data_IF_216031220090
#
_entry.id   IF_216031220090
#
_cell.length_a   1.000
_cell.length_b   1.000
_cell.length_c   1.000
_cell.angle_alpha   90.00
_cell.angle_beta   90.00
_cell.angle_gamma   90.00
#
_symmetry.space_group_name_H-M   'P 1'
#
loop_
_entity.id
_entity.type
_entity.pdbx_description
1 polymer ?
#
# COMPACT_ATOMS: atom_id res chain seq x y z
N UNK A 1 47.48 23.63 22.39
CA UNK A 1 47.41 22.33 21.80
C UNK A 1 49.21 22.21 21.83
N UNK A 2 49.70 20.95 20.95
CA UNK A 2 50.75 20.52 20.83
C UNK A 2 51.19 20.72 19.47
N UNK A 3 52.03 21.51 18.83
CA UNK A 3 52.19 21.42 17.06
C UNK A 3 52.18 20.17 16.55
N UNK A 4 52.79 19.33 17.14
CA UNK A 4 53.35 17.89 16.32
C UNK A 4 52.51 17.28 16.29
N UNK A 5 51.24 17.21 17.14
CA UNK A 5 50.45 15.97 17.59
C UNK A 5 49.54 16.87 16.26
N UNK A 6 49.15 18.10 15.79
CA UNK A 6 48.15 18.33 14.80
C UNK A 6 48.96 18.12 13.44
N UNK A 7 50.19 17.88 13.13
CA UNK A 7 50.37 17.67 12.00
C UNK A 7 50.60 16.45 11.83
N UNK A 8 50.66 15.58 13.00
CA UNK A 8 50.68 13.69 12.90
C UNK A 8 49.19 13.55 12.00
N UNK A 9 48.58 14.49 12.94
CA UNK A 9 46.81 13.84 12.74
C UNK A 9 46.31 14.33 11.32
N UNK A 10 47.09 15.56 10.59
CA UNK A 10 46.61 16.24 9.10
C UNK A 10 47.63 15.22 8.41
N UNK A 11 48.60 14.65 8.71
CA UNK A 11 49.43 13.40 7.66
C UNK A 11 48.57 12.31 7.54
N UNK A 12 48.11 11.77 8.97
CA UNK A 12 47.23 10.61 8.82
C UNK A 12 45.89 10.89 7.93
N UNK A 13 45.13 12.11 8.20
CA UNK A 13 44.08 12.39 7.73
C UNK A 13 44.41 12.17 5.74
N UNK A 14 45.31 12.89 5.10
CA UNK A 14 45.77 13.00 3.91
C UNK A 14 46.05 11.50 3.70
N UNK A 15 46.53 10.87 4.15
CA UNK A 15 46.49 9.32 3.84
C UNK A 15 45.53 8.63 3.75
N UNK A 16 44.48 9.03 4.96
CA UNK A 16 43.02 8.34 4.79
C UNK A 16 42.41 8.99 3.26
N UNK A 17 42.29 10.27 3.20
CA UNK A 17 41.65 10.49 2.15
C UNK A 17 42.19 10.11 0.83
N UNK A 18 43.64 9.44 0.98
CA UNK A 18 44.19 9.02 -1.07
C UNK A 18 43.27 7.46 -0.56
N UNK A 19 43.77 6.90 0.13
CA UNK A 19 42.96 5.49 0.11
C UNK A 19 41.42 5.38 -0.34
N UNK A 20 40.77 6.54 0.40
CA UNK A 20 39.29 6.25 0.06
C UNK A 20 38.78 6.79 -1.38
N UNK A 21 39.77 7.65 -1.97
CA UNK A 21 39.98 8.19 -3.29
C UNK A 21 40.51 7.03 -4.27
N UNK A 22 41.14 6.21 -3.71
CA UNK A 22 41.75 4.46 -4.56
C UNK A 22 40.42 3.89 -4.27
N UNK A 23 39.62 3.58 -3.01
CA UNK A 23 38.33 2.47 -2.91
C UNK A 23 37.00 2.83 -4.04
N UNK A 24 37.26 4.40 -3.78
CA UNK A 24 36.30 4.80 -4.65
C UNK A 24 36.10 4.55 -6.48
N UNK A 25 37.54 5.10 -6.88
CA UNK A 25 38.01 5.00 -8.05
C UNK A 25 37.49 2.89 -8.44
N UNK A 26 38.07 2.28 -7.55
CA UNK A 26 38.08 0.90 -7.81
C UNK A 26 36.37 0.48 -7.66
N UNK A 27 35.16 0.78 -6.95
CA UNK A 27 34.08 1.07 -7.20
C UNK A 27 33.43 1.56 -8.01
N UNK A 28 33.89 2.81 -8.60
CA UNK A 28 33.60 3.03 -9.70
C UNK A 28 33.73 2.68 -11.20
N UNK A 29 34.84 1.91 -11.06
CA UNK A 29 35.57 1.03 -12.16
C UNK A 29 34.51 -0.34 -12.15
N UNK A 30 34.44 -0.73 -10.88
CA UNK A 30 33.72 -2.01 -11.24
C UNK A 30 32.23 -2.37 -11.53
N UNK A 31 31.30 -0.94 -10.77
CA UNK A 31 29.98 -0.61 -11.68
C UNK A 31 29.93 -0.20 -13.23
N UNK A 32 30.94 0.27 -13.54
CA UNK A 32 31.02 0.58 -14.73
C UNK A 32 30.88 -0.67 -15.45
N UNK A 33 31.60 -1.66 -15.29
CA UNK A 33 32.57 -3.50 -15.62
C UNK A 33 30.79 -4.01 -15.35
N UNK A 34 30.11 -4.06 -14.19
CA UNK A 34 28.66 -4.83 -14.23
C UNK A 34 27.87 -3.77 -15.25
N UNK A 35 27.51 -3.05 -14.72
CA UNK A 35 26.50 -2.39 -16.13
C UNK A 35 26.68 -2.57 -17.95
N UNK A 36 28.16 -3.23 -17.79
CA UNK A 36 28.64 -3.47 -19.43
C UNK A 36 28.10 -4.83 -19.90
N UNK A 37 28.27 -5.61 -18.44
CA UNK A 37 27.98 -7.47 -18.95
C UNK A 37 26.24 -7.40 -18.63
N UNK A 38 25.86 -6.67 -17.82
CA UNK A 38 24.05 -6.18 -17.47
C UNK A 38 23.94 -5.98 -19.12
N UNK A 39 24.30 -4.66 -19.51
CA UNK A 39 23.47 -4.34 -21.27
C UNK A 39 23.75 -5.17 -21.94
N UNK A 40 24.88 -5.97 -21.93
CA UNK A 40 24.98 -7.34 -22.94
C UNK A 40 23.73 -8.80 -22.71
N UNK A 41 24.03 -8.76 -21.38
CA UNK A 41 22.75 -10.17 -21.05
C UNK A 41 21.49 -9.38 -21.24
N UNK A 42 20.83 -8.18 -21.59
CA UNK A 42 19.84 -8.05 -21.69
C UNK A 42 19.73 -8.17 -23.39
N UNK A 43 20.84 -7.36 -23.83
CA UNK A 43 20.66 -7.64 -25.52
C UNK A 43 20.69 -9.55 -25.85
N UNK A 44 21.08 -10.84 -25.00
CA UNK A 44 21.25 -11.39 -25.10
C UNK A 44 19.54 -12.04 -24.83
N UNK A 45 19.02 -11.71 -23.73
CA UNK A 45 17.30 -12.04 -23.76
C UNK A 45 16.31 -11.68 -24.65
N UNK A 46 16.61 -10.12 -24.93
CA UNK A 46 15.78 -9.47 -26.49
C UNK A 46 16.20 -10.13 -27.17
N UNK A 47 17.21 -10.69 -28.36
CA UNK A 47 17.16 -11.99 -29.34
C UNK A 47 16.87 -13.12 -29.11
N UNK A 48 16.41 -13.39 -28.04
CA UNK A 48 15.72 -14.72 -27.76
C UNK A 48 14.45 -14.70 -27.47
N UNK A 49 13.86 -13.64 -27.31
CA UNK A 49 12.60 -13.27 -26.89
C UNK A 49 11.90 -12.76 -28.50
N UNK A 50 12.67 -12.26 -29.53
CA UNK A 50 12.67 -11.98 -30.93
C UNK A 50 12.59 -13.10 -31.70
N UNK A 51 13.37 -14.25 -31.57
CA UNK A 51 13.45 -15.85 -31.86
C UNK A 51 12.21 -16.86 -31.40
N UNK A 52 11.89 -16.02 -30.00
CA UNK A 52 10.04 -16.94 -29.82
C UNK A 52 9.13 -16.33 -30.62
N UNK A 53 9.32 -14.88 -30.66
CA UNK A 53 7.54 -14.62 -30.81
C UNK A 53 7.46 -14.94 -32.48
N UNK A 54 8.63 -15.36 -33.45
CA UNK A 54 8.48 -15.40 -34.71
C UNK A 54 8.46 -17.45 -35.07
N UNK A 55 8.66 -18.20 -33.67
CA UNK A 55 8.18 -19.37 -34.18
C UNK A 55 6.75 -19.34 -33.36
N UNK A 56 5.87 -18.89 -32.93
CA UNK A 56 4.54 -18.41 -32.42
C UNK A 56 3.26 -17.65 -33.59
N UNK A 57 4.12 -17.14 -34.10
CA UNK A 57 3.47 -16.44 -35.65
C UNK A 57 3.05 -16.98 -37.06
N UNK A 58 4.10 -18.51 -36.74
CA UNK A 58 3.77 -19.69 -37.80
C UNK A 58 2.25 -20.76 -37.52
N UNK A 59 1.92 -20.62 -36.39
CA UNK A 59 1.01 -21.56 -36.31
C UNK A 59 -0.49 -21.72 -36.39
N UNK A 60 -0.82 -20.27 -36.29
CA UNK A 60 -1.88 -19.51 -36.13
C UNK A 60 -2.66 -19.33 -37.17
N UNK A 61 -2.56 -19.98 -38.73
CA UNK A 61 -2.82 -19.51 -39.26
C UNK A 61 -4.33 -20.25 -40.19
N UNK A 62 -4.99 -21.25 -39.75
CA UNK A 62 -5.93 -21.73 -40.95
C UNK A 62 -7.44 -21.82 -39.94
N UNK A 63 -8.68 -22.09 -40.74
CA UNK A 63 -10.01 -21.88 -40.44
C UNK A 63 -10.46 -20.80 -39.33
N UNK A 64 -11.79 -19.74 -39.32
CA UNK A 64 -12.82 -20.31 -40.33
C UNK A 64 -13.17 -19.02 -40.94
N UNK A 65 -14.53 -19.01 -41.24
CA UNK A 65 -15.65 -17.67 -41.95
C UNK A 65 -16.92 -18.27 -41.38
N UNK A 66 -17.81 -16.83 -41.48
CA UNK A 66 -18.94 -16.63 -40.79
C UNK A 66 -20.10 -17.40 -41.52
N UNK A 67 -21.54 -16.59 -40.75
CA UNK A 67 -22.72 -16.46 -41.49
C UNK A 67 -23.55 -15.89 -40.24
N UNK A 68 -24.52 -15.13 -40.79
CA UNK A 68 -24.81 -14.12 -40.18
C UNK A 68 -26.64 -14.20 -39.92
N UNK A 69 -26.89 -13.24 -38.80
CA UNK A 69 -28.48 -12.95 -38.75
C UNK A 69 -28.90 -12.20 -37.48
N UNK A 70 -29.44 -11.24 -37.32
CA UNK A 70 -30.89 -9.96 -37.26
C UNK A 70 -31.90 -11.10 -37.11
N UNK A 71 -33.11 -10.44 -36.43
CA UNK A 71 -33.26 -9.49 -36.27
C UNK A 71 -33.98 -8.64 -35.24
N UNK A 72 -34.74 -7.48 -35.05
CA UNK A 72 -35.48 -6.91 -34.27
C UNK A 72 -36.33 -7.50 -33.37
N UNK A 73 -37.24 -7.07 -32.28
CA UNK A 73 -38.05 -5.46 -31.76
C UNK A 73 -38.50 -5.86 -30.54
N UNK A 74 -39.19 -4.75 -29.66
CA UNK A 74 -40.10 -3.64 -29.99
C UNK A 74 -39.85 -2.28 -28.74
N UNK A 75 -40.82 -1.48 -29.22
CA UNK A 75 -41.27 -0.46 -28.34
C UNK A 75 -42.07 -0.43 -27.29
N UNK A 76 -42.99 0.57 -26.06
CA UNK A 76 -42.51 1.93 -26.43
C UNK A 76 -42.51 2.77 -24.96
N UNK A 77 -42.33 4.41 -24.43
CA UNK A 77 -43.35 5.19 -24.40
C UNK A 77 -44.51 4.92 -22.96
N UNK A 78 -45.56 6.01 -22.28
CA UNK A 78 -44.52 7.37 -21.91
C UNK A 78 -45.59 7.88 -20.81
N UNK A 79 -44.94 8.67 -19.71
CA UNK A 79 -45.31 9.59 -19.00
C UNK A 79 -46.70 8.79 -17.46
N UNK A 80 -47.01 9.82 -16.93
CA UNK A 80 -47.32 11.40 -16.37
C UNK A 80 -47.44 11.98 -15.16
N UNK A 81 -47.16 13.06 -15.10
CA UNK A 81 -47.37 14.54 -13.82
C UNK A 81 -48.60 14.56 -12.79
N UNK A 82 -48.56 14.06 -11.50
CA UNK A 82 -48.10 15.08 -10.45
C UNK A 82 -49.29 16.50 -10.05
N UNK A 83 -49.70 16.45 -8.70
CA UNK A 83 -50.25 17.20 -8.02
C UNK A 83 -50.19 16.46 -6.82
N UNK A 84 -50.36 16.89 -5.53
CA UNK A 84 -50.26 18.37 -4.63
C UNK A 84 -50.10 18.44 -3.24
N UNK A 85 -49.45 19.55 -2.24
CA UNK A 85 -49.38 19.80 -1.22
C UNK A 85 -51.10 19.89 -0.40
N UNK A 86 -51.03 19.94 1.21
CA UNK A 86 -50.07 20.12 1.99
C UNK A 86 -50.53 19.86 3.55
N UNK A 87 -49.76 19.14 4.92
CA UNK A 87 -49.72 19.78 5.85
C UNK A 87 -51.12 18.79 6.25
N UNK A 88 -50.66 18.41 7.71
CA UNK A 88 -49.88 18.47 9.00
C UNK A 88 -49.83 17.37 10.17
N UNK A 89 -48.46 17.45 10.51
CA UNK A 89 -48.32 16.98 12.29
C UNK A 89 -48.58 15.54 12.85
N UNK A 90 -47.36 15.50 13.26
CA UNK A 90 -47.41 14.59 14.37
C UNK A 90 -47.86 12.98 14.74
N UNK A 91 -46.63 11.72 14.56
CA UNK A 91 -46.80 11.37 16.01
C UNK A 91 -45.78 10.59 16.36
N UNK A 92 -44.80 9.98 17.31
CA UNK A 92 -44.08 9.33 17.44
C UNK A 92 -43.94 7.90 17.19
N UNK A 93 -43.32 6.95 16.33
CA UNK A 93 -42.92 5.63 16.38
C UNK A 93 -41.41 5.22 15.54
N UNK A 94 -40.66 5.16 16.54
CA UNK A 94 -39.74 4.47 16.63
C UNK A 94 -39.11 3.02 15.60
N UNK A 95 -38.06 4.19 14.97
CA UNK A 95 -37.32 2.78 13.90
C UNK A 95 -36.47 1.93 14.38
N UNK A 96 -37.37 0.78 14.24
CA UNK A 96 -36.94 -0.86 14.53
C UNK A 96 -35.70 -0.73 13.24
N UNK A 97 -35.02 -0.91 13.56
CA UNK A 97 -33.31 -0.32 12.78
C UNK A 97 -33.60 -2.78 12.34
N UNK A 98 -34.12 -2.81 10.61
CA UNK A 98 -34.36 -3.98 10.59
C UNK A 98 -32.68 -4.46 10.19
N UNK A 99 -31.83 -5.07 11.08
CA UNK A 99 -30.97 -5.43 11.02
C UNK A 99 -30.86 -6.69 10.30
N UNK A 100 -30.27 -6.53 8.54
CA UNK A 100 -30.86 -7.09 7.70
C UNK A 100 -29.08 -7.65 7.37
N UNK A 101 -28.47 -8.46 8.02
CA UNK A 101 -27.09 -9.40 7.91
C UNK A 101 -27.19 -9.98 6.30
N UNK A 102 -26.73 -8.89 5.55
CA UNK A 102 -26.55 -8.77 4.20
C UNK A 102 -25.10 -10.32 4.04
N UNK A 103 -25.09 -11.15 3.58
CA UNK A 103 -24.61 -12.27 2.75
C UNK A 103 -23.70 -11.67 2.07
N UNK A 104 -22.24 -11.49 3.15
CA UNK A 104 -20.90 -11.14 2.29
C UNK A 104 -20.72 -11.15 1.19
N UNK A 105 -20.90 -9.76 0.18
CA UNK A 105 -20.78 -9.93 -1.05
C UNK A 105 -19.55 -9.88 -1.31
N UNK A 106 -18.89 -11.06 -2.32
CA UNK A 106 -17.71 -11.40 -2.76
C UNK A 106 -17.12 -9.80 -3.18
N UNK A 107 -15.86 -10.03 -2.82
CA UNK A 107 -15.19 -8.80 -3.12
C UNK A 107 -14.56 -9.12 -4.33
N UNK A 108 -14.42 -7.25 -4.95
CA UNK A 108 -14.15 -7.58 -6.74
C UNK A 108 -12.23 -7.78 -6.49
N UNK A 109 -11.85 -7.49 -5.21
CA UNK A 109 -9.86 -7.65 -5.23
C UNK A 109 -9.80 -7.42 -4.06
N UNK A 110 -8.57 -7.00 -3.54
CA UNK A 110 -7.56 -6.39 -2.45
C UNK A 110 -7.58 -5.02 -2.80
N UNK A 111 -7.74 -3.91 -1.90
CA UNK A 111 -6.76 -2.50 -2.03
C UNK A 111 -5.77 -2.68 -0.88
N UNK A 112 -4.96 -2.20 -1.43
CA UNK A 112 -3.39 -1.85 -0.32
C UNK A 112 -3.17 -0.46 -0.37
N UNK A 113 -3.15 -0.47 1.14
CA UNK A 113 -3.27 1.02 1.62
C UNK A 113 -1.91 1.08 2.65
N UNK A 114 -1.59 2.55 2.81
CA UNK A 114 -0.72 2.67 3.44
C UNK A 114 0.82 3.06 2.69
N UNK A 115 2.07 2.55 3.69
CA UNK A 115 3.24 3.38 3.35
C UNK A 115 3.97 2.32 2.29
N UNK A 116 4.15 3.32 1.20
CA UNK A 116 5.28 2.49 -0.12
C UNK A 116 6.72 2.49 0.25
N UNK A 117 7.22 0.83 0.10
CA UNK A 117 8.88 0.77 0.65
C UNK A 117 9.35 0.70 -0.42
N UNK A 118 9.02 0.38 -1.56
CA UNK A 118 9.79 -0.10 -2.94
C UNK A 118 9.54 1.10 -3.69
N UNK A 119 10.67 1.49 -4.52
CA UNK A 119 9.76 2.98 -4.95
C UNK A 119 10.71 2.75 -6.74
N UNK A 120 10.01 3.13 -7.78
CA UNK A 120 10.55 3.43 -9.00
C UNK A 120 9.88 2.20 -9.89
N UNK A 121 10.81 1.73 -10.66
CA UNK A 121 10.15 0.86 -11.75
C UNK A 121 10.07 -0.92 -10.71
N UNK A 122 11.30 -1.08 -10.17
CA UNK A 122 11.17 -2.03 -9.01
C UNK A 122 9.67 -1.94 -7.96
N UNK A 123 9.44 -0.84 -7.55
CA UNK A 123 7.97 -1.30 -7.37
C UNK A 123 6.61 -2.17 -8.13
N UNK A 124 6.54 -2.03 -9.07
CA UNK A 124 5.58 -3.10 -10.28
C UNK A 124 6.15 -4.56 -10.27
N UNK A 125 7.56 -4.90 -9.58
CA UNK A 125 7.94 -6.47 -9.43
C UNK A 125 8.26 -6.43 -8.10
N UNK A 126 8.66 -6.27 -6.95
CA UNK A 126 9.34 -6.40 -5.94
C UNK A 126 7.83 -6.02 -5.10
N UNK A 127 7.46 -4.82 -5.15
CA UNK A 127 6.33 -4.52 -4.05
C UNK A 127 5.39 -5.68 -3.73
N UNK A 128 5.13 -5.81 -1.95
CA UNK A 128 3.99 -6.17 -1.75
C UNK A 128 2.85 -6.90 -2.46
N UNK A 129 2.33 -5.47 -3.13
CA UNK A 129 1.39 -5.05 -3.79
C UNK A 129 1.27 -6.03 -5.37
N UNK A 130 2.55 -5.79 -5.81
CA UNK A 130 3.06 -6.35 -7.07
C UNK A 130 2.99 -8.25 -7.04
N UNK A 131 4.13 -8.92 -5.77
CA UNK A 131 4.19 -9.72 -5.32
C UNK A 131 2.67 -10.61 -4.82
N UNK A 132 1.92 -10.17 -4.20
CA UNK A 132 0.20 -10.62 -4.45
C UNK A 132 -0.23 -10.81 -5.27
N UNK A 133 -0.45 -10.18 -6.23
CA UNK A 133 -1.64 -10.37 -7.32
C UNK A 133 -0.82 -11.15 -7.66
N UNK A 134 0.76 -11.47 -8.45
CA UNK A 134 1.48 -12.75 -9.02
C UNK A 134 0.82 -14.19 -8.09
N UNK A 135 1.12 -13.75 -6.68
CA UNK A 135 0.26 -15.06 -5.67
C UNK A 135 -1.11 -15.50 -5.65
N UNK A 136 -1.78 -14.93 -6.20
CA UNK A 136 -2.87 -14.78 -6.32
C UNK A 136 -3.68 -15.31 -7.97
N UNK A 137 -2.56 -14.75 -8.72
CA UNK A 137 -2.54 -15.70 -9.99
C UNK A 137 -2.08 -17.12 -10.07
N UNK A 138 -1.22 -17.47 -9.75
CA UNK A 138 -0.64 -18.05 -9.09
C UNK A 138 -1.66 -19.67 -8.48
N UNK A 139 -2.11 -19.20 -7.68
CA UNK A 139 -3.05 -19.60 -6.66
C UNK A 139 -4.17 -20.23 -7.68
N UNK A 140 -4.62 -19.42 -8.59
CA UNK A 140 -5.63 -19.58 -9.26
C UNK A 140 -6.94 -18.48 -9.05
N UNK A 141 -6.28 -17.72 -7.99
CA UNK A 141 -7.96 -16.36 -7.54
C UNK A 141 -7.79 -15.39 -9.13
N UNK A 142 -8.65 -15.23 -9.40
CA UNK A 142 -9.35 -14.25 -10.45
C UNK A 142 -9.83 -12.65 -9.72
N UNK A 143 -8.88 -12.35 -8.74
CA UNK A 143 -8.98 -11.22 -7.94
C UNK A 143 -7.86 -10.03 -8.61
N UNK A 144 -8.26 -9.01 -8.47
CA UNK A 144 -7.40 -7.38 -8.89
C UNK A 144 -6.80 -7.17 -7.52
N UNK A 145 -5.39 -6.47 -7.33
CA UNK A 145 -5.29 -5.77 -6.17
C UNK A 145 -4.80 -4.52 -7.03
N UNK A 146 -5.68 -3.23 -6.00
CA UNK A 146 -5.19 -1.92 -5.97
C UNK A 146 -4.45 -1.49 -5.37
N UNK A 147 -3.79 -0.87 -5.86
CA UNK A 147 -2.42 -0.02 -5.16
C UNK A 147 -3.27 1.76 -4.81
N UNK A 148 -3.34 1.87 -3.48
CA UNK A 148 -3.94 3.24 -2.16
C UNK A 148 -2.70 3.33 -1.40
N UNK A 149 -1.44 2.85 -1.88
CA UNK A 149 -0.10 3.25 -1.16
C UNK A 149 0.40 4.54 -1.39
N UNK A 150 0.93 5.33 -0.75
CA UNK A 150 1.89 6.47 -0.47
C UNK A 150 3.16 6.31 -0.25
N UNK A 151 4.72 6.61 -0.87
CA UNK A 151 5.50 7.05 -0.68
C UNK A 151 5.79 8.17 0.12
N UNK A 152 6.60 8.14 1.57
CA UNK A 152 7.12 8.93 2.48
C UNK A 152 6.12 9.83 2.98
N UNK A 153 4.40 9.31 2.98
CA UNK A 153 3.40 10.09 3.30
C UNK A 153 2.95 9.63 4.82
N UNK A 154 2.85 10.41 5.93
CA UNK A 154 2.36 10.06 7.16
C UNK A 154 1.26 9.85 7.00
N UNK A 155 1.11 9.21 7.95
CA UNK A 155 -0.54 8.26 8.12
C UNK A 155 -1.70 9.36 8.29
N UNK A 156 -1.88 10.44 8.87
CA UNK A 156 -2.56 11.75 8.05
C UNK A 156 -3.04 11.46 6.73
N UNK A 157 -1.76 11.53 6.15
CA UNK A 157 -2.08 11.63 4.53
C UNK A 157 -3.25 10.43 4.28
N UNK A 158 -2.78 9.09 4.39
CA UNK A 158 -3.36 8.32 4.30
C UNK A 158 -5.24 8.43 4.75
N UNK A 159 -5.45 8.34 5.86
CA UNK A 159 -6.30 9.57 6.36
C UNK A 159 -7.31 10.06 5.50
N UNK A 160 -6.39 11.36 5.27
CA UNK A 160 -7.49 12.36 4.47
C UNK A 160 -7.30 11.67 2.90
N UNK A 161 -6.63 10.92 2.03
CA UNK A 161 -7.04 10.15 1.39
C UNK A 161 -8.16 9.14 0.94
N UNK A 162 -8.32 8.50 1.99
CA UNK A 162 -9.37 7.77 2.45
C UNK A 162 -10.71 8.26 2.80
N UNK A 163 -10.37 9.46 3.17
CA UNK A 163 -12.16 10.23 3.33
C UNK A 163 -12.49 10.27 4.47
N UNK A 164 -11.63 10.09 5.32
CA UNK A 164 -11.82 10.48 7.12
C UNK A 164 -12.36 12.29 7.16
N UNK A 165 -12.93 12.11 8.12
CA UNK A 165 -13.42 13.88 7.89
C UNK A 165 -12.21 15.06 8.60
N UNK A 166 -12.30 15.83 7.96
CA UNK A 166 -11.04 16.98 8.26
C UNK A 166 -10.72 17.62 9.41
N UNK A 167 -11.87 17.49 10.51
CA UNK A 167 -11.99 17.65 11.65
C UNK A 167 -11.49 16.87 12.82
N UNK A 168 -11.31 15.61 12.56
CA UNK A 168 -11.12 14.45 12.40
C UNK A 168 -9.23 14.52 12.59
N UNK A 169 -8.98 14.77 11.50
CA UNK A 169 -7.40 14.44 10.93
C UNK A 169 -6.83 15.86 11.68
N UNK A 170 -7.63 16.90 11.23
CA UNK A 170 -7.10 18.50 12.31
C UNK A 170 -6.91 17.79 13.96
N UNK A 171 -7.49 16.96 14.63
CA UNK A 171 -7.61 16.98 16.17
C UNK A 171 -6.59 16.07 16.48
N UNK A 172 -5.82 14.90 15.78
CA UNK A 172 -4.38 14.60 15.43
C UNK A 172 -3.76 15.69 15.72
N UNK A 173 -3.32 16.36 14.59
CA UNK A 173 -2.65 17.37 13.91
C UNK A 173 -2.11 18.30 15.06
N UNK A 174 -3.52 19.01 16.15
CA UNK A 174 -3.92 19.70 16.85
C UNK A 174 -2.98 19.31 17.81
N UNK A 175 -3.47 17.66 18.75
CA UNK A 175 -2.54 16.89 19.95
C UNK A 175 -1.27 16.67 19.59
N UNK A 176 -0.85 16.78 18.45
CA UNK A 176 0.53 16.29 18.36
C UNK A 176 1.50 17.84 18.10
N UNK A 177 1.04 19.10 17.93
CA UNK A 177 1.44 20.20 18.15
C UNK A 177 1.33 20.68 19.30
N UNK A 178 0.65 20.33 20.65
CA UNK A 178 0.59 20.32 22.05
C UNK A 178 1.63 19.57 22.24
N UNK A 179 1.63 18.00 22.12
CA UNK A 179 2.42 17.55 22.47
C UNK A 179 3.95 17.74 22.87
N UNK A 180 4.08 18.21 21.58
CA UNK A 180 5.49 18.96 21.04
C UNK A 180 6.21 20.21 22.16
N UNK A 181 5.40 20.91 22.35
CA UNK A 181 5.06 21.74 23.51
C UNK A 181 6.22 22.99 22.74
N UNK A 182 6.07 22.86 21.14
CA UNK A 182 6.87 24.15 20.54
C UNK A 182 8.03 23.57 20.03
N UNK A 183 8.34 22.68 19.99
CA UNK A 183 9.64 21.68 19.30
C UNK A 183 9.35 21.68 18.03
N UNK A 184 9.96 21.90 17.06
CA UNK A 184 9.92 21.18 15.59
C UNK A 184 9.61 19.83 15.11
N UNK A 185 8.14 19.49 14.81
CA UNK A 185 8.34 18.36 14.24
C UNK A 185 8.77 17.50 12.95
N UNK A 186 8.53 16.41 12.67
CA UNK A 186 8.75 15.97 11.27
C UNK A 186 7.77 16.41 10.61
N UNK A 187 7.77 16.54 9.68
CA UNK A 187 6.87 16.67 8.29
C UNK A 187 5.77 15.84 8.32
N UNK A 188 6.31 14.61 8.22
CA UNK A 188 4.81 13.39 8.13
C UNK A 188 4.71 13.12 9.66
N UNK A 189 4.50 14.05 10.78
CA UNK A 189 4.03 14.03 12.00
C UNK A 189 2.40 15.46 11.50
N UNK A 190 2.91 15.91 11.27
CA UNK A 190 1.60 17.07 10.88
C UNK A 190 1.33 17.32 9.60
N UNK A 191 2.06 16.74 8.53
CA UNK A 191 1.63 17.04 7.43
C UNK A 191 0.97 16.28 6.36
N UNK A 192 -0.14 17.02 6.38
CA UNK A 192 -1.05 15.95 4.78
C UNK A 192 -0.17 16.30 3.31
N UNK A 193 0.08 15.46 2.76
CA UNK A 193 0.47 15.34 1.34
C UNK A 193 -0.33 16.03 0.33
N UNK A 194 -0.08 16.91 -0.59
CA UNK A 194 -1.12 17.35 -2.19
C UNK A 194 -1.31 16.31 -2.42
N UNK A 195 -2.45 15.80 -2.55
CA UNK A 195 -3.29 14.34 -2.61
C UNK A 195 -3.73 15.13 -4.23
N UNK A 196 -3.87 14.27 -4.89
CA UNK A 196 -4.54 14.38 -6.42
C UNK A 196 -5.39 13.65 -6.64
N UNK A 197 -6.84 14.47 -7.65
CA UNK A 197 -7.89 13.48 -7.75
C UNK A 197 -8.55 12.43 -7.88
N UNK A 198 -6.93 11.87 -8.52
CA UNK A 198 -6.98 10.59 -9.07
C UNK A 198 -6.64 9.65 -7.58
N UNK A 199 -6.20 10.05 -6.95
CA UNK A 199 -5.56 9.33 -5.89
C UNK A 199 -6.83 9.31 -4.43
N UNK A 200 -7.25 10.35 -4.26
CA UNK A 200 -8.67 10.75 -3.35
C UNK A 200 -9.93 9.92 -4.25
N UNK A 201 -9.68 9.08 -5.41
CA UNK A 201 -10.68 8.52 -6.40
C UNK A 201 -11.16 7.55 -5.31
N UNK A 202 -12.37 7.19 -4.24
CA UNK A 202 -12.56 5.63 -3.92
C UNK A 202 -13.09 4.71 -5.10
N UNK A 203 -12.28 4.22 -5.65
CA UNK A 203 -12.59 3.01 -6.65
C UNK A 203 -12.49 1.43 -6.24
N UNK A 204 -12.32 1.58 -4.57
CA UNK A 204 -11.77 0.08 -4.09
C UNK A 204 -12.78 0.04 -2.87
N UNK A 205 -14.33 0.81 -2.86
CA UNK A 205 -15.14 0.15 -1.78
C UNK A 205 -15.58 -1.07 -1.68
N UNK A 206 -15.97 -2.12 -2.93
CA UNK A 206 -15.94 -3.24 -2.97
C UNK A 206 -14.76 -4.04 -2.94
N UNK A 207 -13.71 -3.53 -2.73
CA UNK A 207 -12.22 -4.67 -2.69
C UNK A 207 -12.21 -5.04 -0.81
N UNK A 208 -10.68 -5.97 -0.58
CA UNK A 208 -10.91 -6.04 0.87
C UNK A 208 -9.40 -5.13 1.22
N UNK A 209 -9.54 -4.11 1.94
CA UNK A 209 -8.37 -3.26 2.82
C UNK A 209 -7.50 -3.88 3.29
N UNK A 210 -5.80 -4.22 2.76
CA UNK A 210 -5.44 -4.41 3.31
C UNK A 210 -4.20 -2.91 3.75
N UNK A 211 -4.30 -2.54 5.32
CA UNK A 211 -3.98 -1.64 5.58
C UNK A 211 -2.15 -1.92 6.07
N UNK A 212 -1.41 -1.43 5.68
CA UNK A 212 0.20 -1.38 5.95
C UNK A 212 0.65 -0.33 6.25
N UNK A 213 0.69 0.00 7.51
CA UNK A 213 0.92 1.80 7.67
C UNK A 213 1.45 2.46 9.39
N UNK A 214 2.20 3.14 9.12
CA UNK A 214 2.79 3.49 10.34
C UNK A 214 4.49 3.58 10.11
N UNK A 215 5.19 3.01 9.21
CA UNK A 215 6.18 3.45 9.14
C UNK A 215 7.00 4.76 8.57
N UNK A 216 6.11 5.49 8.23
CA UNK A 216 6.92 7.24 8.07
C UNK A 216 6.11 8.03 9.42
N UNK A 217 5.96 7.56 10.23
CA UNK A 217 5.23 8.44 11.47
C UNK A 217 3.68 9.15 10.77
N UNK A 218 3.01 9.82 11.11
CA UNK A 218 1.63 10.70 11.37
C UNK A 218 0.53 9.79 13.04
N UNK A 219 1.56 9.55 13.63
CA UNK A 219 1.15 8.81 14.85
C UNK A 219 1.54 9.36 16.47
N UNK A 220 2.43 10.23 16.27
CA UNK A 220 2.82 10.98 17.85
C UNK A 220 3.60 9.34 18.37
N UNK A 221 4.27 8.46 18.02
CA UNK A 221 4.36 7.44 18.31
C UNK A 221 3.44 6.70 19.59
N UNK A 222 2.46 6.56 19.76
CA UNK A 222 1.43 6.06 20.36
C UNK A 222 0.76 4.94 19.50
N UNK A 223 1.20 3.72 19.53
CA UNK A 223 0.73 2.68 18.64
C UNK A 223 -0.94 2.38 19.04
N UNK A 224 -1.42 3.11 19.97
CA UNK A 224 -3.17 3.14 20.56
C UNK A 224 -3.64 4.17 19.12
N UNK A 225 -3.04 5.18 19.03
CA UNK A 225 -3.24 5.97 17.93
C UNK A 225 -3.32 5.84 16.71
N UNK A 226 -2.33 4.82 15.93
CA UNK A 226 -2.06 4.55 15.03
C UNK A 226 -3.51 3.33 14.72
N UNK A 227 -3.63 2.60 15.74
CA UNK A 227 -4.55 1.60 15.74
C UNK A 227 -6.38 2.36 15.49
N UNK A 228 -6.57 3.70 16.31
CA UNK A 228 -7.66 4.59 16.26
C UNK A 228 -7.68 5.03 14.63
N UNK A 229 -6.20 5.56 13.86
CA UNK A 229 -6.11 6.07 12.91
C UNK A 229 -6.69 4.99 11.80
N UNK A 230 -5.94 3.87 11.95
CA UNK A 230 -6.16 2.55 11.13
C UNK A 230 -7.92 2.14 10.93
N UNK A 231 -8.55 2.44 12.17
CA UNK A 231 -9.90 2.08 12.43
C UNK A 231 -11.11 3.26 11.70
N UNK A 232 -10.09 4.39 12.03
CA UNK A 232 -10.95 5.47 11.40
C UNK A 232 -11.08 5.65 9.14
N UNK A 233 -9.77 4.72 8.83
CA UNK A 233 -9.74 4.40 7.58
C UNK A 233 -10.85 3.57 7.45
N UNK A 234 -11.01 2.06 8.28
CA UNK A 234 -11.25 1.06 7.66
C UNK A 234 -13.60 1.41 7.92
N UNK A 235 -13.14 2.57 8.66
CA UNK A 235 -14.77 3.15 8.71
C UNK A 235 -15.51 3.70 7.65
N UNK A 236 -14.35 4.36 6.46
CA UNK A 236 -14.77 4.20 5.15
C UNK A 236 -15.03 3.45 4.27
N UNK A 237 -15.08 2.19 4.45
CA UNK A 237 -15.52 1.06 3.59
C UNK A 237 -17.21 0.75 4.16
N UNK A 238 -17.77 0.17 2.78
CA UNK A 238 -19.31 -0.13 3.55
C UNK A 238 -18.88 -1.79 4.38
N UNK A 239 -17.92 -2.36 4.19
CA UNK A 239 -17.93 -3.92 4.47
C UNK A 239 -16.75 -3.51 6.04
N UNK A 240 -17.24 -3.89 6.68
CA UNK A 240 -16.23 -4.34 8.28
C UNK A 240 -15.60 -5.56 8.56
N UNK A 241 -16.30 -6.28 7.81
CA UNK A 241 -16.03 -7.70 8.32
C UNK A 241 -14.79 -8.12 7.69
N UNK A 242 -14.50 -7.57 6.67
CA UNK A 242 -13.48 -8.37 5.93
C UNK A 242 -12.51 -7.09 5.82
N UNK A 243 -11.12 -7.51 6.25
CA UNK A 243 -10.29 -6.51 6.38
C UNK A 243 -8.68 -7.20 6.78
N UNK A 244 -7.15 -7.07 6.56
CA UNK A 244 -6.11 -7.04 7.10
C UNK A 244 -5.54 -6.10 7.55
N UNK A 245 -4.53 -6.39 8.93
CA UNK A 245 -3.96 -4.71 9.40
C UNK A 245 -2.59 -5.76 9.18
N UNK A 246 -1.48 -5.15 8.83
CA UNK A 246 -0.06 -5.73 8.93
C UNK A 246 0.57 -4.29 9.78
N UNK A 247 1.60 -4.61 10.61
CA UNK A 247 2.36 -3.64 11.30
C UNK A 247 3.66 -4.11 11.13
N UNK A 248 4.86 -2.47 11.21
CA UNK A 248 6.11 -2.94 10.71
C UNK A 248 6.67 -1.90 12.22
N UNK A 249 7.91 -2.22 12.84
CA UNK A 249 8.78 -0.93 13.27
C UNK A 249 8.78 0.05 12.44
N UNK A 250 8.63 1.34 13.14
CA UNK A 250 8.70 2.45 12.56
C UNK A 250 10.22 2.93 11.83
N UNK A 251 10.38 3.51 11.09
CA UNK A 251 11.43 4.01 10.34
C UNK A 251 12.82 4.85 11.40
N UNK A 252 12.19 5.48 12.22
CA UNK A 252 12.96 6.56 13.32
C UNK A 252 13.33 5.30 14.39
N UNK A 253 12.79 4.37 14.49
CA UNK A 253 12.90 3.59 15.87
C UNK A 253 12.54 4.32 16.90
N UNK A 254 11.18 4.74 17.25
CA UNK A 254 10.71 5.61 17.88
C UNK A 254 9.87 4.72 19.16
N UNK A 255 9.63 3.30 18.41
CA UNK A 255 9.07 2.21 19.39
C UNK A 255 9.17 0.96 18.87
N UNK A 256 9.56 0.16 19.54
CA UNK A 256 9.83 -1.47 19.06
C UNK A 256 8.54 -1.79 18.44
N UNK A 257 8.82 -3.17 17.65
CA UNK A 257 7.83 -4.58 17.10
C UNK A 257 7.40 -4.91 18.50
N UNK A 258 7.83 -5.26 19.58
CA UNK A 258 7.36 -5.67 20.78
C UNK A 258 6.31 -4.87 21.62
N UNK A 259 6.31 -3.75 21.27
CA UNK A 259 5.42 -2.64 21.79
C UNK A 259 4.48 -2.35 20.86
N UNK A 260 4.47 -2.60 19.40
CA UNK A 260 3.91 -2.33 18.50
C UNK A 260 3.14 -3.63 18.49
N UNK A 261 3.53 -4.61 18.27
CA UNK A 261 2.52 -5.67 17.69
C UNK A 261 1.39 -5.97 19.07
N UNK A 262 1.78 -5.68 20.28
CA UNK A 262 1.08 -5.92 21.52
C UNK A 262 0.05 -5.49 21.20
N UNK A 263 0.13 -3.85 21.35
CA UNK A 263 -1.34 -3.23 20.79
C UNK A 263 -1.76 -3.27 19.82
N UNK A 264 -1.31 -3.91 18.77
CA UNK A 264 -1.95 -4.52 17.47
C UNK A 264 -2.60 -5.53 17.17
N UNK A 265 -2.41 -6.48 18.01
CA UNK A 265 -2.48 -8.24 18.55
C UNK A 265 -3.84 -7.80 18.74
N UNK A 266 -4.06 -7.00 20.03
CA UNK A 266 -4.95 -6.74 21.12
C UNK A 266 -6.13 -6.02 20.57
N UNK A 267 -5.43 -5.15 19.84
CA UNK A 267 -6.94 -4.48 19.30
C UNK A 267 -7.44 -5.15 17.79
N UNK A 268 -7.06 -5.99 17.17
CA UNK A 268 -7.21 -6.28 15.54
C UNK A 268 -7.08 -8.28 15.36
N UNK A 269 -6.73 -8.53 16.82
CA UNK A 269 -7.16 -9.99 17.08
C UNK A 269 -6.14 -10.75 15.63
N UNK A 270 -7.65 -11.84 15.09
CA UNK A 270 -6.65 -12.66 14.19
C UNK A 270 -6.56 -11.93 12.93
N UNK A 271 -7.36 -10.79 12.34
CA UNK A 271 -7.06 -9.93 11.57
C UNK A 271 -5.69 -9.36 11.26
N UNK A 272 -4.50 -9.60 12.46
CA UNK A 272 -3.34 -9.12 12.23
C UNK A 272 -2.32 -9.80 11.61
N UNK A 273 -1.28 -9.06 11.31
CA UNK A 273 0.08 -9.14 10.57
C UNK A 273 1.03 -8.79 11.24
N UNK A 274 2.09 -9.33 12.36
CA UNK A 274 3.57 -8.63 12.84
C UNK A 274 4.12 -9.00 11.73
N UNK A 275 5.05 -8.10 10.95
CA UNK A 275 6.13 -8.22 10.67
C UNK A 275 7.39 -8.92 10.84
N UNK A 276 7.74 -8.77 12.51
CA UNK A 276 8.39 -9.03 13.36
C UNK A 276 8.56 -10.73 13.32
N UNK A 277 7.16 -11.30 12.96
CA UNK A 277 6.99 -12.61 13.43
C UNK A 277 6.41 -13.67 12.03
N UNK A 278 6.89 -12.90 10.82
CA UNK A 278 6.60 -13.54 9.54
C UNK A 278 8.26 -13.51 8.98
N UNK A 279 9.34 -12.53 9.01
CA UNK A 279 10.37 -12.34 8.72
C UNK A 279 11.68 -11.83 9.32
N UNK A 280 12.47 -12.12 9.34
CA UNK A 280 14.08 -11.77 10.13
C UNK A 280 14.34 -10.56 8.80
N UNK A 281 13.65 -10.18 7.73
CA UNK A 281 14.38 -9.11 6.55
C UNK A 281 13.41 -7.87 7.05
N UNK A 282 14.39 -6.78 6.56
CA UNK A 282 13.17 -5.24 7.23
C UNK A 282 12.44 -5.01 5.92
N UNK A 283 10.90 -4.85 6.12
CA UNK A 283 10.10 -4.68 5.53
C UNK A 283 10.21 -3.44 3.95
N UNK A 284 11.61 -3.03 4.11
CA UNK A 284 11.68 -2.03 2.76
C UNK A 284 12.60 -3.09 1.59
N UNK A 285 12.94 -4.64 1.89
CA UNK A 285 13.76 -5.76 1.17
C UNK A 285 12.83 -6.54 0.18
N UNK A 286 12.97 -6.90 -0.92
CA UNK A 286 12.27 -7.73 -1.66
C UNK A 286 12.17 -9.01 -1.12
N UNK A 287 12.90 -9.13 0.12
CA UNK A 287 12.45 -10.42 0.30
C UNK A 287 11.29 -9.90 1.67
N UNK A 288 11.10 -9.02 2.26
CA UNK A 288 10.67 -8.69 3.60
C UNK A 288 9.50 -8.52 2.73
N UNK A 289 9.06 -8.20 1.91
CA UNK A 289 7.75 -7.53 0.92
C UNK A 289 7.19 -8.54 0.19
N UNK A 290 7.78 -9.95 -0.25
CA UNK A 290 7.51 -10.97 -0.23
C UNK A 290 7.00 -12.32 0.92
N UNK A 291 7.84 -11.76 1.65
CA UNK A 291 6.86 -12.79 3.12
C UNK A 291 6.29 -11.99 3.30
N UNK A 292 5.59 -10.51 3.70
CA UNK A 292 4.43 -9.84 3.59
C UNK A 292 3.45 -10.17 2.61
N UNK A 293 3.89 -10.58 1.37
CA UNK A 293 2.68 -10.79 0.29
C UNK A 293 2.08 -12.35 0.35
N UNK A 294 3.26 -13.28 0.55
CA UNK A 294 2.75 -14.55 1.26
C UNK A 294 1.76 -14.95 2.54
N UNK A 295 1.85 -13.45 3.45
CA UNK A 295 1.39 -13.93 4.68
C UNK A 295 -0.11 -13.53 4.45
N UNK A 296 0.18 -12.32 3.57
CA UNK A 296 -1.38 -11.19 3.76
C UNK A 296 -2.39 -12.85 2.67
N UNK A 297 -1.67 -13.11 1.53
CA UNK A 297 -2.37 -14.37 1.06
C UNK A 297 -2.83 -15.59 1.96
N UNK A 298 -1.87 -15.67 3.26
CA UNK A 298 -2.41 -17.02 3.88
C UNK A 298 -3.42 -16.92 4.67
N UNK A 299 -3.15 -15.09 5.35
CA UNK A 299 -4.46 -14.81 5.84
C UNK A 299 -5.79 -14.41 5.37
N UNK A 300 -5.82 -14.08 4.40
CA UNK A 300 -6.85 -14.52 3.41
C UNK A 300 -7.76 -15.57 3.28
N UNK A 301 -6.44 -16.86 3.09
CA UNK A 301 -7.23 -18.18 3.34
C UNK A 301 -7.70 -18.52 4.43
N UNK A 302 -7.35 -18.47 5.32
CA UNK A 302 -7.34 -18.54 6.58
C UNK A 302 -8.63 -18.18 7.54
N UNK A 303 -8.82 -17.03 6.96
CA UNK A 303 -10.53 -15.87 7.17
C UNK A 303 -10.98 -16.48 6.42
N UNK A 304 -11.23 -16.96 5.12
CA UNK A 304 -12.65 -17.34 4.26
C UNK A 304 -12.30 -16.54 3.62
N UNK A 305 -11.74 -14.87 2.68
CA UNK A 305 -11.92 -13.95 2.43
C UNK A 305 -11.74 -14.09 0.76
N UNK A 306 -11.25 -15.45 0.28
CA UNK A 306 -10.88 -15.53 -1.01
C UNK A 306 -12.15 -16.86 -1.39
N UNK A 307 -12.93 -16.80 -2.29
CA UNK A 307 -13.90 -17.53 -3.16
C UNK A 307 -13.74 -17.87 -4.64
#
# INVERSE_FOLDING_TARGET
MNKNYQEGRNRLLLILCILLFILFGALLFWSRSSNAADAARLQELAAREDQKDQAEEQDASEEARPEETVEEETEENQEQASTGQQNSENEDQESAAEETATAPTLAKGIVCWGDDLINGEESATHSYRAVLQNLLNDSGYNLTVIDKTLQGAGTLSMMTMAGVPQEEVQSYITAHQEAAQGQELPVTETGIRDLTPEQTQRNDLEYVPVIFMGYYGGWNHDPAELARQQEAILNTFPQQEQYIIAGTFPLDGSVDSATLDSVMSEKWGEHYISMASITSNPASTYEGQADLAAAILQKMKDLGYLA
#
